data_IF_015079693658
#
_entry.id   IF_015079693658
#
_cell.length_a   1.000
_cell.length_b   1.000
_cell.length_c   1.000
_cell.angle_alpha   90.00
_cell.angle_beta   90.00
_cell.angle_gamma   90.00
#
_symmetry.space_group_name_H-M   'P 1'
#
loop_
_entity.id
_entity.type
_entity.pdbx_description
1 polymer ?
#
# COMPACT_ATOMS: atom_id res chain seq x y z
N UNK A 1 -2.99 1.35 14.91
CA UNK A 1 -2.77 2.14 15.88
C UNK A 1 -1.52 1.87 16.29
N UNK A 2 -0.92 0.88 16.51
CA UNK A 2 0.10 0.83 16.81
C UNK A 2 1.49 1.43 15.98
N UNK A 3 0.92 1.84 14.93
CA UNK A 3 2.33 2.10 13.89
C UNK A 3 1.54 3.32 13.19
N UNK A 4 0.93 3.92 14.07
CA UNK A 4 0.20 5.37 13.78
C UNK A 4 0.40 5.95 12.58
N UNK A 5 -0.26 4.66 11.56
CA UNK A 5 -0.68 4.92 10.15
C UNK A 5 -1.04 6.86 9.66
N UNK A 6 -0.87 6.97 9.24
CA UNK A 6 -1.78 8.39 8.47
C UNK A 6 -2.18 8.57 7.14
N UNK A 7 -1.35 7.19 6.25
CA UNK A 7 -1.98 7.19 4.87
C UNK A 7 -2.06 5.43 4.86
N UNK A 8 -3.40 5.44 3.69
CA UNK A 8 -3.78 4.22 2.86
C UNK A 8 -3.55 4.19 1.79
N UNK A 9 -2.36 3.39 0.84
CA UNK A 9 -2.19 3.38 0.05
C UNK A 9 -3.38 2.19 -0.71
N UNK A 10 -3.88 2.45 -1.74
CA UNK A 10 -4.63 1.00 -2.55
C UNK A 10 -4.06 0.89 -4.08
N UNK A 11 -3.79 0.03 -4.06
CA UNK A 11 -3.65 -0.26 -5.56
C UNK A 11 -4.68 0.04 -6.56
N UNK A 12 -4.68 0.75 -7.78
CA UNK A 12 -5.26 0.32 -9.20
C UNK A 12 -5.79 -0.56 -9.73
N UNK A 13 -5.04 -1.89 -9.24
CA UNK A 13 -5.24 -3.30 -10.19
C UNK A 13 -6.93 -3.79 -9.65
N UNK A 14 -6.90 -5.43 -9.53
CA UNK A 14 -8.10 -6.07 -9.48
C UNK A 14 -8.79 -5.65 -8.04
N UNK A 15 -10.00 -5.66 -8.09
CA UNK A 15 -10.53 -5.67 -6.92
C UNK A 15 -10.37 -4.05 -6.09
N UNK A 16 -9.83 -3.08 -6.11
CA UNK A 16 -9.78 -1.94 -6.36
C UNK A 16 -10.78 -1.01 -5.83
N UNK A 17 -11.98 -1.28 -6.31
CA UNK A 17 -12.95 -0.50 -5.79
C UNK A 17 -13.83 -1.39 -4.42
N UNK A 18 -13.99 -2.24 -4.83
CA UNK A 18 -13.89 -3.04 -3.27
C UNK A 18 -13.13 -3.07 -2.25
N UNK A 19 -11.84 -2.98 -2.58
CA UNK A 19 -10.89 -2.92 -1.47
C UNK A 19 -10.82 -1.24 -0.78
N UNK A 20 -11.31 -0.03 -1.77
CA UNK A 20 -11.30 0.92 -1.28
C UNK A 20 -12.80 0.77 -0.52
N UNK A 21 -14.13 0.72 -1.06
CA UNK A 21 -15.25 0.02 -0.40
C UNK A 21 -14.74 -0.07 1.29
N UNK A 22 -14.22 -1.26 1.26
CA UNK A 22 -13.96 -1.84 2.43
C UNK A 22 -13.10 -0.99 3.73
N UNK A 23 -11.85 -0.06 3.15
CA UNK A 23 -11.75 0.81 3.85
C UNK A 23 -11.82 1.84 3.98
N UNK A 24 -12.82 2.70 3.26
CA UNK A 24 -14.34 3.36 3.82
C UNK A 24 -14.99 3.17 4.57
N UNK A 25 -15.48 2.12 4.65
CA UNK A 25 -16.32 1.17 6.01
C UNK A 25 -15.66 0.69 7.40
N UNK A 26 -14.42 0.85 6.83
CA UNK A 26 -13.34 0.23 8.15
C UNK A 26 -12.98 2.03 8.67
N UNK A 27 -12.92 2.75 8.23
CA UNK A 27 -12.58 4.34 8.13
C UNK A 27 -14.09 4.64 9.17
N UNK A 28 -14.93 4.33 8.79
CA UNK A 28 -16.28 5.01 9.40
C UNK A 28 -16.49 4.55 10.53
N UNK A 29 -16.29 2.79 10.77
CA UNK A 29 -16.03 2.39 11.75
C UNK A 29 -15.66 2.29 13.29
N UNK A 30 -14.16 3.26 12.60
CA UNK A 30 -13.09 3.89 13.80
C UNK A 30 -13.99 4.71 15.01
N UNK A 31 -13.80 3.85 16.18
CA UNK A 31 -14.85 5.09 17.46
C UNK A 31 -14.24 6.41 17.56
N UNK A 32 -15.57 7.46 17.28
CA UNK A 32 -15.41 8.70 17.66
C UNK A 32 -14.13 8.96 19.18
N UNK A 33 -13.16 10.31 18.87
CA UNK A 33 -11.96 10.10 19.88
C UNK A 33 -10.71 9.05 19.48
N UNK A 34 -10.67 8.42 18.82
CA UNK A 34 -9.63 7.39 17.96
C UNK A 34 -8.02 8.18 17.94
N UNK A 35 -8.46 9.64 17.68
CA UNK A 35 -7.08 10.37 17.18
C UNK A 35 -7.56 10.49 15.35
N UNK A 36 -6.96 11.37 14.99
CA UNK A 36 -7.15 11.19 13.16
C UNK A 36 -7.48 10.11 12.12
N UNK A 37 -8.14 10.42 12.11
CA UNK A 37 -8.86 8.68 10.40
C UNK A 37 -7.50 9.35 9.44
N UNK A 38 -6.71 7.81 9.22
CA UNK A 38 -5.81 8.01 8.14
C UNK A 38 -6.27 8.50 6.49
N UNK A 39 -5.85 8.84 5.72
CA UNK A 39 -6.28 9.59 4.02
C UNK A 39 -6.13 7.87 3.79
N UNK A 40 -7.10 7.70 2.67
CA UNK A 40 -6.77 6.61 1.42
C UNK A 40 -6.60 7.20 0.70
N UNK A 41 -5.44 6.81 -0.29
CA UNK A 41 -5.17 7.26 -1.64
C UNK A 41 -5.58 6.33 -2.56
N UNK A 42 -5.64 6.25 -3.78
CA UNK A 42 -5.36 5.19 -4.98
C UNK A 42 -3.95 5.96 -5.67
N UNK A 43 -3.39 4.27 -5.74
CA UNK A 43 -2.04 4.60 -6.17
C UNK A 43 -2.11 3.74 -7.41
N UNK A 44 -0.84 4.20 -8.64
CA UNK A 44 -1.16 3.42 -9.88
C UNK A 44 -0.33 1.84 -9.20
N UNK A 45 -0.47 0.50 -9.59
CA UNK A 45 0.15 -0.45 -9.55
C UNK A 45 1.03 -1.30 -10.92
N UNK A 46 1.41 -0.26 -11.19
CA UNK A 46 1.97 -0.60 -12.80
C UNK A 46 3.80 -0.99 -12.68
N UNK A 47 3.82 -2.30 -12.51
CA UNK A 47 4.97 -2.66 -12.42
C UNK A 47 5.37 -3.17 -11.20
N UNK A 48 4.29 -2.97 -9.82
CA UNK A 48 4.48 -3.32 -8.64
C UNK A 48 4.72 -5.03 -8.77
N UNK A 49 4.36 -5.17 -9.68
CA UNK A 49 4.24 -6.69 -9.74
C UNK A 49 5.87 -7.50 -10.35
N UNK A 50 6.17 -7.20 -11.31
CA UNK A 50 7.14 -6.96 -11.98
C UNK A 50 8.66 -6.68 -10.93
N UNK A 51 8.63 -5.47 -10.18
CA UNK A 51 9.66 -5.18 -8.84
C UNK A 51 9.47 -6.51 -8.07
N UNK A 52 8.07 -6.76 -7.30
CA UNK A 52 8.24 -7.60 -6.39
C UNK A 52 8.74 -9.14 -6.69
N UNK A 53 9.09 -9.70 -8.04
CA UNK A 53 9.15 -10.50 -8.61
C UNK A 53 11.04 -10.01 -8.80
N UNK A 54 11.45 -9.14 -8.90
CA UNK A 54 12.90 -8.91 -9.54
C UNK A 54 13.58 -9.31 -7.82
N UNK A 55 15.31 -9.92 -8.57
CA UNK A 55 15.99 -9.42 -7.75
C UNK A 55 16.57 -8.66 -6.41
N UNK A 56 15.98 -7.81 -7.08
CA UNK A 56 16.13 -6.73 -6.09
C UNK A 56 15.29 -6.55 -5.10
N UNK A 57 14.31 -6.80 -5.00
CA UNK A 57 13.01 -6.78 -4.48
C UNK A 57 13.14 -8.32 -3.12
N UNK A 58 13.79 -9.06 -3.88
CA UNK A 58 14.36 -10.36 -3.02
C UNK A 58 15.68 -9.88 -2.48
N UNK A 59 16.57 -8.94 -2.48
CA UNK A 59 17.37 -8.46 -1.92
C UNK A 59 17.13 -7.53 -0.81
N UNK A 60 16.46 -6.77 -0.87
CA UNK A 60 15.53 -5.97 0.04
C UNK A 60 14.83 -6.60 0.88
N UNK A 61 14.23 -7.74 0.92
CA UNK A 61 13.30 -8.50 1.48
C UNK A 61 13.40 -10.24 1.61
N UNK A 62 14.11 -10.89 1.68
CA UNK A 62 14.55 -12.34 1.50
C UNK A 62 13.38 -13.06 2.42
N UNK A 63 12.98 -12.36 3.38
CA UNK A 63 12.01 -13.15 4.27
C UNK A 63 10.52 -12.82 3.77
N UNK A 64 10.34 -12.20 2.72
CA UNK A 64 8.35 -11.93 2.25
C UNK A 64 8.24 -12.70 1.15
N UNK A 65 7.30 -13.19 1.05
CA UNK A 65 6.50 -13.35 -0.24
C UNK A 65 6.59 -12.48 -0.69
N UNK A 66 6.39 -12.83 -2.45
CA UNK A 66 6.48 -11.83 -3.60
C UNK A 66 5.01 -11.25 -3.47
N UNK A 67 4.05 -11.74 -2.87
CA UNK A 67 2.32 -10.89 -3.32
C UNK A 67 2.79 -9.66 -2.11
N UNK A 68 3.43 -10.29 -0.89
CA UNK A 68 3.83 -8.95 0.17
C UNK A 68 4.63 -8.10 -0.52
N UNK A 69 5.44 -7.90 -0.69
CA UNK A 69 7.16 -7.44 -1.84
C UNK A 69 5.96 -6.36 -2.63
N UNK A 70 4.96 -6.68 -3.60
CA UNK A 70 4.30 -5.99 -4.35
C UNK A 70 3.26 -4.52 -3.63
N UNK A 71 2.77 -5.42 -2.13
CA UNK A 71 2.16 -4.21 -1.36
C UNK A 71 3.45 -2.82 -1.06
N UNK A 72 4.17 -3.67 -0.11
CA UNK A 72 5.47 -2.86 0.06
C UNK A 72 5.45 -1.96 -1.12
N UNK A 73 6.04 -2.00 -2.49
CA UNK A 73 6.13 -1.08 -3.59
C UNK A 73 4.93 0.14 -3.49
N UNK A 74 3.53 -0.66 -3.32
CA UNK A 74 2.20 0.23 -3.30
C UNK A 74 2.41 1.16 -2.40
N UNK A 75 2.66 1.17 -1.15
CA UNK A 75 3.22 1.93 0.07
C UNK A 75 4.25 3.14 0.16
N UNK A 76 5.56 2.84 -0.56
CA UNK A 76 6.30 3.08 -0.80
C UNK A 76 6.18 4.60 -2.24
N UNK A 77 5.68 3.84 -3.18
CA UNK A 77 5.01 4.51 -4.20
C UNK A 77 4.28 6.02 -3.65
N UNK A 78 3.46 5.71 -2.79
CA UNK A 78 2.78 7.06 -2.06
C UNK A 78 3.81 7.82 -1.71
N UNK A 79 4.67 7.55 -0.92
CA UNK A 79 5.97 8.70 -0.10
C UNK A 79 6.70 9.29 -1.01
N UNK A 80 6.87 8.36 -1.65
CA UNK A 80 8.01 8.97 -3.13
C UNK A 80 8.12 8.11 -4.44
N UNK A 81 6.57 8.83 -5.44
CA UNK A 81 6.71 7.95 -6.72
C UNK A 81 7.62 7.95 -7.29
N UNK A 82 8.80 8.76 -7.47
CA UNK A 82 10.11 8.95 -7.94
C UNK A 82 11.08 7.54 -7.89
N UNK A 83 11.48 7.81 -6.28
CA UNK A 83 12.08 7.03 -5.72
C UNK A 83 11.74 5.74 -5.73
N UNK A 84 10.69 5.62 -5.91
CA UNK A 84 10.38 3.87 -5.98
C UNK A 84 9.75 3.44 -7.07
N UNK A 85 9.67 4.65 -8.56
CA UNK A 85 9.42 4.00 -10.14
C UNK A 85 10.57 3.50 -10.61
N UNK A 86 11.70 3.95 -10.13
CA UNK A 86 13.37 3.99 -10.97
C UNK A 86 13.93 2.49 -10.53
N UNK A 87 13.18 1.74 -9.21
CA UNK A 87 13.65 0.41 -9.28
C UNK A 87 13.12 -0.77 -9.88
#
# INVERSE_FOLDING_TARGET
RQHKVELISIGNGTGSRETEKLVADMLSDLPAGAGPKPLKVIVSEAGASVYSASATAAAEFPGLDVSLRGAVSIARRLQDPLAELVK
#
